data_IF_371496324386
#
_entry.id   IF_371496324386
#
_cell.length_a   1.000
_cell.length_b   1.000
_cell.length_c   1.000
_cell.angle_alpha   90.00
_cell.angle_beta   90.00
_cell.angle_gamma   90.00
#
_symmetry.space_group_name_H-M   'P 1'
#
loop_
_entity.id
_entity.type
_entity.pdbx_description
1 polymer ?
#
# COMPACT_ATOMS: atom_id res chain seq x y z
N UNK A 1 -39.74 38.06 36.97
CA UNK A 1 -38.85 37.65 37.74
C UNK A 1 -39.30 36.75 38.73
N UNK A 2 -38.54 35.68 38.78
CA UNK A 2 -38.34 35.14 39.94
C UNK A 2 -38.35 35.26 41.31
N UNK A 3 -38.70 35.97 42.34
CA UNK A 3 -37.89 36.16 43.48
C UNK A 3 -37.67 34.42 44.46
N UNK A 4 -36.27 34.71 44.83
CA UNK A 4 -35.99 32.89 45.59
C UNK A 4 -35.32 33.68 47.00
N UNK A 5 -36.61 34.00 48.09
CA UNK A 5 -36.23 34.04 49.05
C UNK A 5 -35.72 33.17 50.53
N UNK A 6 -34.63 32.12 49.84
CA UNK A 6 -34.54 31.16 50.84
C UNK A 6 -32.95 30.38 50.25
N UNK A 7 -32.22 30.15 51.01
CA UNK A 7 -30.89 29.93 50.35
C UNK A 7 -31.31 28.56 49.78
N UNK A 8 -30.70 28.15 48.11
CA UNK A 8 -30.78 27.16 47.23
C UNK A 8 -29.62 26.24 48.37
N UNK A 9 -29.90 25.16 48.54
CA UNK A 9 -28.73 24.37 49.50
C UNK A 9 -28.83 22.77 48.58
N UNK A 10 -28.93 22.95 47.49
CA UNK A 10 -29.13 22.09 46.84
C UNK A 10 -30.02 21.97 45.39
N UNK A 11 -29.19 21.52 44.07
CA UNK A 11 -29.47 21.75 42.37
C UNK A 11 -29.83 20.59 41.96
N UNK A 12 -30.76 20.01 41.66
CA UNK A 12 -30.65 19.02 40.25
C UNK A 12 -31.33 19.18 39.09
N UNK A 13 -30.24 18.84 37.85
CA UNK A 13 -30.71 19.45 36.79
C UNK A 13 -32.12 17.65 36.36
N UNK A 14 -32.97 18.02 35.73
CA UNK A 14 -34.39 17.29 35.69
C UNK A 14 -33.74 16.91 33.96
N UNK A 15 -32.93 15.51 34.02
CA UNK A 15 -32.57 14.70 32.76
C UNK A 15 -33.95 13.85 32.36
N UNK A 16 -33.70 14.33 31.11
CA UNK A 16 -35.29 13.44 30.96
C UNK A 16 -34.83 11.98 30.99
N UNK A 17 -35.43 11.35 31.39
CA UNK A 17 -35.73 10.01 31.60
C UNK A 17 -34.82 8.79 30.69
N UNK A 18 -33.73 8.37 30.72
CA UNK A 18 -33.40 7.55 30.15
C UNK A 18 -34.69 6.57 29.97
N UNK A 19 -35.22 6.63 28.77
CA UNK A 19 -36.52 5.72 28.49
C UNK A 19 -35.13 4.45 28.23
N UNK A 20 -35.34 3.49 28.78
CA UNK A 20 -34.49 2.12 28.72
C UNK A 20 -35.52 1.76 27.01
N UNK A 21 -34.28 1.88 26.02
CA UNK A 21 -34.67 1.81 24.64
C UNK A 21 -35.02 0.50 24.40
N UNK A 22 -36.07 -0.17 24.69
CA UNK A 22 -36.13 -1.51 24.11
C UNK A 22 -35.59 -1.96 22.71
N UNK A 23 -34.95 -2.68 23.02
CA UNK A 23 -34.61 -3.09 21.59
C UNK A 23 -35.52 -3.10 20.33
N UNK A 24 -35.72 -1.87 19.59
CA UNK A 24 -36.36 -1.66 18.63
C UNK A 24 -36.48 -2.68 17.33
N UNK A 25 -36.78 -3.94 17.63
CA UNK A 25 -37.13 -4.39 16.00
C UNK A 25 -37.15 -3.75 15.24
N UNK A 26 -36.50 -3.56 13.96
CA UNK A 26 -36.17 -2.86 12.88
C UNK A 26 -37.57 -3.55 12.06
N UNK A 27 -38.72 -2.98 12.35
CA UNK A 27 -39.76 -3.43 11.12
C UNK A 27 -39.45 -3.82 9.71
N UNK A 28 -38.96 -4.63 8.94
CA UNK A 28 -38.42 -5.40 8.08
C UNK A 28 -39.46 -4.85 6.83
N UNK A 29 -39.23 -3.83 6.17
CA UNK A 29 -39.61 -3.83 4.61
C UNK A 29 -38.97 -4.55 3.87
N UNK A 30 -39.52 -5.53 3.24
CA UNK A 30 -39.24 -6.67 1.87
C UNK A 30 -39.64 -7.53 2.49
N UNK A 31 -40.39 -8.11 2.33
CA UNK A 31 -40.86 -9.70 1.78
C UNK A 31 -40.21 -10.56 0.52
N UNK A 32 -39.94 -11.73 0.79
CA UNK A 32 -39.33 -12.34 -0.11
C UNK A 32 -37.49 -12.96 0.28
N UNK A 33 -37.50 -14.47 1.28
CA UNK A 33 -36.46 -15.42 0.77
C UNK A 33 -35.06 -14.76 0.32
N UNK A 34 -34.53 -13.21 0.16
CA UNK A 34 -33.86 -12.74 0.14
C UNK A 34 -32.54 -12.52 1.33
N UNK A 35 -31.17 -12.91 1.23
CA UNK A 35 -30.38 -12.92 2.15
C UNK A 35 -30.50 -11.72 2.72
N UNK A 36 -30.54 -11.30 4.08
CA UNK A 36 -30.09 -10.13 4.83
C UNK A 36 -28.68 -9.66 4.60
N UNK A 37 -28.00 -8.72 3.80
CA UNK A 37 -27.18 -8.27 3.42
C UNK A 37 -26.76 -7.29 4.14
N UNK A 38 -25.45 -7.11 5.41
CA UNK A 38 -24.97 -6.98 6.55
C UNK A 38 -24.35 -5.39 5.13
N UNK A 39 -24.74 -4.08 5.87
CA UNK A 39 -23.40 -3.21 5.35
C UNK A 39 -22.93 -2.86 6.56
N UNK A 40 -21.66 -2.03 6.13
CA UNK A 40 -20.53 -1.28 6.86
C UNK A 40 -21.77 0.12 7.40
N UNK A 41 -21.56 0.12 9.00
CA UNK A 41 -22.32 1.16 9.49
C UNK A 41 -21.44 1.17 10.71
N UNK A 42 -21.49 2.90 11.15
CA UNK A 42 -20.78 3.53 12.42
C UNK A 42 -21.38 2.34 13.90
N UNK A 43 -22.90 1.89 14.16
CA UNK A 43 -23.23 0.75 14.59
C UNK A 43 -23.03 -0.51 14.68
N UNK A 44 -22.33 -0.78 13.66
CA UNK A 44 -21.51 -2.49 13.10
C UNK A 44 -20.66 -2.54 14.61
N UNK A 45 -20.88 -3.52 15.02
CA UNK A 45 -19.74 -4.16 16.48
C UNK A 45 -18.64 -4.79 15.93
N UNK A 46 -17.22 -4.30 16.83
CA UNK A 46 -15.91 -4.97 15.93
C UNK A 46 -16.06 -6.34 16.54
N UNK A 47 -15.44 -7.23 14.91
CA UNK A 47 -15.58 -8.66 15.43
C UNK A 47 -14.34 -9.07 16.11
N UNK A 48 -14.21 -10.31 16.88
CA UNK A 48 -13.49 -10.75 18.00
C UNK A 48 -11.87 -10.85 16.68
N UNK A 49 -11.81 -10.79 15.81
CA UNK A 49 -10.95 -11.57 15.21
C UNK A 49 -10.93 -10.34 13.77
N UNK A 50 -9.87 -9.65 13.17
CA UNK A 50 -9.92 -8.99 12.01
C UNK A 50 -8.68 -9.67 11.44
N UNK A 51 -8.60 -9.08 9.88
CA UNK A 51 -7.55 -10.00 9.43
C UNK A 51 -6.79 -8.45 8.71
N UNK A 52 -5.68 -8.10 8.39
CA UNK A 52 -4.71 -7.11 8.45
C UNK A 52 -3.74 -7.38 7.44
N UNK A 53 -3.53 -6.60 6.65
CA UNK A 53 -2.08 -6.19 6.09
C UNK A 53 -0.99 -5.44 6.43
N UNK A 54 0.40 -5.36 6.91
CA UNK A 54 1.13 -4.82 7.56
C UNK A 54 2.10 -3.97 6.34
N UNK A 55 2.45 -2.96 6.12
CA UNK A 55 2.88 -2.31 5.23
C UNK A 55 4.47 -1.51 5.45
N UNK A 56 5.36 -1.55 5.11
CA UNK A 56 6.63 -1.34 5.41
C UNK A 56 7.37 0.27 5.08
N UNK A 57 7.53 1.03 5.66
CA UNK A 57 7.53 2.55 4.73
C UNK A 57 9.19 2.64 5.84
N UNK A 58 9.87 2.91 4.26
CA UNK A 58 10.96 3.43 4.97
C UNK A 58 11.17 4.63 3.99
N UNK A 59 11.11 5.93 4.42
CA UNK A 59 11.63 7.24 3.58
C UNK A 59 12.94 7.57 4.06
N UNK A 60 13.66 8.08 2.72
CA UNK A 60 15.07 8.95 3.05
C UNK A 60 15.43 9.71 4.08
N UNK A 61 14.20 10.51 4.58
CA UNK A 61 14.23 11.75 5.53
C UNK A 61 14.02 11.62 7.15
N UNK A 62 14.03 10.08 7.13
CA UNK A 62 13.88 9.46 8.68
C UNK A 62 14.66 8.40 8.63
N UNK A 63 15.59 7.98 10.08
CA UNK A 63 16.01 6.89 10.39
C UNK A 63 15.46 5.26 10.26
N UNK A 64 14.34 5.86 11.14
CA UNK A 64 13.14 5.13 10.94
C UNK A 64 12.54 4.41 10.31
N UNK A 65 12.06 3.42 10.22
CA UNK A 65 11.00 2.73 9.17
C UNK A 65 9.83 2.93 10.25
N UNK A 66 8.49 2.96 9.15
CA UNK A 66 7.33 3.46 10.25
C UNK A 66 6.03 2.10 9.76
N UNK A 67 5.36 1.34 9.99
CA UNK A 67 4.90 -0.01 9.46
C UNK A 67 3.49 0.67 9.75
N UNK A 68 2.37 0.44 8.54
CA UNK A 68 1.16 1.05 8.65
C UNK A 68 0.16 -0.32 8.58
N UNK A 69 -0.18 -0.90 9.22
CA UNK A 69 -1.17 -1.92 9.52
C UNK A 69 -2.86 -1.76 8.92
N UNK A 70 -3.63 -2.12 7.74
CA UNK A 70 -5.05 -2.04 7.75
C UNK A 70 -5.52 -3.57 7.88
N UNK A 71 -6.14 -3.29 9.08
CA UNK A 71 -7.22 -4.13 9.46
C UNK A 71 -9.01 -4.23 8.37
N UNK A 72 -8.96 -5.51 7.70
CA UNK A 72 -10.40 -5.41 7.25
C UNK A 72 -11.10 -6.39 8.20
N UNK A 73 -12.95 -6.25 7.72
CA UNK A 73 -13.80 -6.58 8.33
C UNK A 73 -14.43 -7.73 6.65
N UNK A 74 -14.50 -8.96 7.05
CA UNK A 74 -15.41 -9.45 6.10
C UNK A 74 -17.21 -8.93 5.88
N UNK A 75 -18.05 -8.70 5.29
CA UNK A 75 -19.12 -8.55 5.27
C UNK A 75 -19.88 -9.85 4.48
N UNK A 76 -21.02 -10.60 5.26
CA UNK A 76 -21.80 -11.17 4.45
C UNK A 76 -20.65 -12.24 3.96
N UNK A 77 -19.96 -13.06 4.60
CA UNK A 77 -18.85 -14.28 4.30
C UNK A 77 -19.73 -15.36 3.81
N UNK A 78 -19.47 -16.02 3.09
CA UNK A 78 -19.98 -17.33 2.18
C UNK A 78 -21.33 -17.01 2.13
N UNK A 79 -21.60 -15.57 1.19
CA UNK A 79 -22.61 -15.47 0.39
C UNK A 79 -22.29 -14.94 -1.07
N UNK A 80 -23.02 -14.84 -2.37
CA UNK A 80 -22.88 -13.64 -3.55
C UNK A 80 -22.23 -12.02 -2.97
N UNK A 81 -23.26 -11.86 -1.98
CA UNK A 81 -22.81 -10.72 -1.16
C UNK A 81 -21.39 -10.24 -0.64
N UNK A 82 -20.40 -11.49 -0.27
CA UNK A 82 -19.58 -11.26 0.42
C UNK A 82 -18.48 -10.02 -0.23
N UNK A 83 -18.25 -9.01 0.80
CA UNK A 83 -17.57 -7.67 0.39
C UNK A 83 -16.55 -7.87 1.67
N UNK A 84 -15.26 -7.56 1.18
CA UNK A 84 -13.99 -7.16 2.10
C UNK A 84 -14.08 -5.61 2.05
N UNK A 85 -13.73 -4.94 3.53
CA UNK A 85 -14.05 -3.64 3.47
C UNK A 85 -12.75 -3.52 4.68
N UNK A 86 -12.19 -2.13 4.44
CA UNK A 86 -10.89 -1.60 5.59
C UNK A 86 -11.86 -1.35 7.17
N UNK A 87 -11.31 -1.86 7.74
CA UNK A 87 -12.51 -1.74 9.41
C UNK A 87 -10.79 -0.67 9.79
N UNK A 88 -10.45 -0.80 10.46
CA UNK A 88 -9.45 0.43 11.03
C UNK A 88 -7.82 0.45 10.30
N UNK A 89 -6.82 1.06 10.75
CA UNK A 89 -5.30 1.55 10.41
C UNK A 89 -4.80 1.64 11.73
N UNK A 90 -3.71 1.47 11.36
CA UNK A 90 -2.76 1.49 12.65
C UNK A 90 -1.38 1.65 11.99
N UNK A 91 -0.69 3.23 12.62
CA UNK A 91 0.33 3.26 12.00
C UNK A 91 1.62 3.76 13.25
N UNK A 92 2.27 2.84 13.39
CA UNK A 92 3.49 2.35 14.00
C UNK A 92 4.83 3.30 13.77
N UNK A 93 5.17 3.99 14.12
CA UNK A 93 6.78 4.89 13.59
C UNK A 93 7.64 5.27 15.01
N UNK A 94 8.87 4.80 15.08
CA UNK A 94 9.39 5.45 15.84
C UNK A 94 10.16 6.66 16.04
N UNK A 95 9.84 7.34 15.06
CA UNK A 95 10.21 8.28 14.66
C UNK A 95 8.93 9.77 15.42
N UNK A 96 9.93 10.42 16.71
CA UNK A 96 8.58 11.69 17.69
C UNK A 96 8.12 12.91 16.88
N UNK A 97 8.88 13.32 15.47
CA UNK A 97 8.51 14.21 14.93
C UNK A 97 7.12 14.58 14.39
N UNK A 98 6.54 13.79 13.99
CA UNK A 98 5.22 13.32 13.32
C UNK A 98 4.58 12.76 13.99
N UNK A 99 4.52 12.32 15.41
CA UNK A 99 3.39 11.06 16.42
C UNK A 99 2.51 12.01 16.55
N UNK A 100 1.97 13.63 16.74
CA UNK A 100 0.81 13.70 16.86
C UNK A 100 -0.20 13.53 15.52
N UNK A 101 0.64 13.83 14.41
CA UNK A 101 -0.36 13.74 13.43
C UNK A 101 -0.24 12.43 12.89
N UNK A 102 0.28 11.50 13.15
CA UNK A 102 -0.21 10.20 12.90
C UNK A 102 -1.09 9.43 14.11
N UNK A 103 -1.02 9.99 15.47
CA UNK A 103 -1.84 9.61 16.12
C UNK A 103 -3.18 10.20 15.58
N UNK A 104 -3.51 11.44 15.31
CA UNK A 104 -4.78 11.90 14.98
C UNK A 104 -5.32 11.12 13.81
N UNK A 105 -4.18 11.04 12.74
CA UNK A 105 -4.76 10.27 11.28
C UNK A 105 -4.98 8.94 11.51
N UNK A 106 -4.48 8.30 12.63
CA UNK A 106 -5.01 7.03 12.76
C UNK A 106 -6.27 6.55 13.06
N UNK A 107 -6.66 8.07 13.96
CA UNK A 107 -8.17 7.59 14.55
C UNK A 107 -8.83 8.36 13.41
N UNK A 108 -8.53 8.98 13.12
CA UNK A 108 -9.20 9.78 11.96
C UNK A 108 -9.96 8.76 10.79
N UNK A 109 -8.81 8.18 10.49
CA UNK A 109 -9.26 7.10 8.98
C UNK A 109 -9.79 6.29 9.53
N UNK A 110 -9.27 5.79 10.87
CA UNK A 110 -10.22 4.49 11.35
C UNK A 110 -12.11 4.56 11.86
N UNK A 111 -12.16 5.81 12.10
CA UNK A 111 -13.32 6.18 12.22
C UNK A 111 -14.46 6.87 10.69
N UNK A 112 -13.40 6.90 9.89
CA UNK A 112 -14.22 6.84 8.51
C UNK A 112 -14.20 5.55 8.15
N UNK A 113 -13.85 4.78 8.04
CA UNK A 113 -13.26 3.36 7.68
C UNK A 113 -14.63 2.97 8.41
N UNK A 114 -14.66 3.08 9.75
CA UNK A 114 -16.22 2.23 10.94
C UNK A 114 -17.19 2.82 10.19
N UNK A 115 -17.19 4.32 9.57
CA UNK A 115 -18.56 4.95 9.05
C UNK A 115 -19.31 4.32 7.99
N UNK A 116 -18.37 3.53 6.90
CA UNK A 116 -18.39 2.88 6.03
C UNK A 116 -18.77 3.49 4.88
N UNK A 117 -19.37 2.98 3.92
CA UNK A 117 -19.58 3.95 2.38
C UNK A 117 -18.88 3.85 1.50
N UNK A 118 -18.53 4.65 0.54
CA UNK A 118 -17.54 5.05 -0.08
C UNK A 118 -16.18 5.85 0.66
N UNK A 119 -15.01 4.99 1.06
CA UNK A 119 -13.90 5.79 1.63
C UNK A 119 -12.69 5.99 0.74
N UNK A 120 -12.86 5.56 -0.70
CA UNK A 120 -11.99 5.92 -1.90
C UNK A 120 -11.35 7.10 -1.70
N UNK A 121 -12.17 8.30 -1.86
CA UNK A 121 -11.99 10.08 -2.01
C UNK A 121 -11.01 9.72 -0.74
N UNK A 122 -10.72 9.09 0.50
CA UNK A 122 -9.22 9.54 1.23
C UNK A 122 -8.08 9.16 0.99
N UNK A 123 -8.36 8.37 -0.58
CA UNK A 123 -6.44 8.30 -0.87
C UNK A 123 -6.29 9.48 -1.56
N UNK A 124 -7.72 10.29 -2.57
CA UNK A 124 -6.96 11.82 -3.20
C UNK A 124 -6.86 13.08 -1.90
N UNK A 125 -7.25 12.84 -0.91
CA UNK A 125 -7.32 13.57 0.50
C UNK A 125 -5.73 13.81 1.12
N UNK A 126 -5.80 12.66 0.51
CA UNK A 126 -4.16 11.63 1.63
C UNK A 126 -2.86 12.35 1.01
N UNK A 127 -3.05 12.25 -0.73
CA UNK A 127 -2.43 12.37 -1.55
C UNK A 127 -2.13 14.19 -1.77
N UNK A 128 -2.99 14.89 -1.54
CA UNK A 128 -3.20 15.95 -1.76
C UNK A 128 -2.72 16.79 -0.56
N UNK A 129 -2.15 16.10 0.63
CA UNK A 129 -0.95 16.65 1.34
C UNK A 129 0.40 17.07 1.44
N UNK A 130 0.55 18.46 1.54
CA UNK A 130 2.14 18.45 1.00
C UNK A 130 3.15 18.83 2.05
N UNK A 131 4.27 18.21 2.22
CA UNK A 131 4.99 18.54 3.54
C UNK A 131 5.86 20.05 3.06
N UNK A 132 5.22 21.33 3.86
CA UNK A 132 6.56 21.90 4.26
C UNK A 132 8.22 22.49 3.35
N UNK A 133 8.69 21.42 3.26
CA UNK A 133 10.17 20.99 3.46
C UNK A 133 10.08 20.86 2.02
N UNK A 134 9.45 20.34 0.60
CA UNK A 134 9.28 20.31 -0.43
C UNK A 134 9.26 18.62 -0.76
N UNK A 135 8.97 17.83 0.23
CA UNK A 135 8.90 16.34 0.09
C UNK A 135 10.39 15.59 -0.40
N UNK A 136 10.00 14.40 -0.61
CA UNK A 136 11.32 13.24 -1.07
C UNK A 136 11.50 12.34 -2.23
N UNK A 137 12.32 11.89 -2.93
CA UNK A 137 12.13 11.28 -3.75
C UNK A 137 12.80 9.77 -2.92
N UNK A 138 11.59 8.53 -3.13
CA UNK A 138 11.69 7.19 -2.76
C UNK A 138 12.98 6.40 -4.09
N UNK A 139 13.43 5.54 -2.79
CA UNK A 139 14.31 4.92 -4.17
C UNK A 139 13.03 4.04 -4.95
N UNK A 140 14.06 3.81 -6.50
CA UNK A 140 13.44 3.94 -7.51
C UNK A 140 13.13 5.14 -8.22
N UNK A 141 13.47 6.22 -7.76
CA UNK A 141 12.82 7.64 -8.48
C UNK A 141 11.76 8.13 -8.51
N UNK A 142 10.74 7.88 -7.43
CA UNK A 142 9.33 8.20 -7.47
C UNK A 142 9.37 9.24 -6.06
N UNK A 143 8.89 10.43 -6.85
CA UNK A 143 8.64 11.88 -5.63
C UNK A 143 7.66 11.74 -4.81
N UNK A 144 7.55 11.83 -3.82
CA UNK A 144 6.54 11.74 -2.76
C UNK A 144 6.40 13.60 -2.20
N UNK A 145 5.16 13.87 -2.27
CA UNK A 145 5.13 15.06 -1.61
C UNK A 145 5.29 16.02 -0.31
N UNK A 146 4.88 14.36 0.67
CA UNK A 146 4.55 14.27 1.90
C UNK A 146 4.83 12.59 2.25
N UNK A 147 5.36 12.77 3.41
CA UNK A 147 4.76 11.62 4.40
C UNK A 147 3.53 11.39 4.60
N UNK A 148 2.29 11.75 4.15
CA UNK A 148 0.89 11.64 4.36
C UNK A 148 0.80 11.36 2.89
N UNK A 149 1.65 11.63 2.03
CA UNK A 149 1.22 11.53 0.64
C UNK A 149 1.70 10.01 0.56
N UNK A 150 2.67 9.21 0.99
CA UNK A 150 2.93 8.07 1.09
C UNK A 150 1.86 7.20 1.75
N UNK A 151 1.39 7.59 3.01
CA UNK A 151 0.33 7.02 3.51
C UNK A 151 -1.41 6.89 2.82
N UNK A 152 -1.69 7.69 1.90
CA UNK A 152 -2.00 7.60 0.98
C UNK A 152 -2.06 6.80 -0.48
N UNK A 153 -1.19 6.92 -0.59
CA UNK A 153 -0.08 5.50 -1.45
C UNK A 153 -0.89 4.05 -0.97
N UNK A 154 -0.12 4.24 0.21
CA UNK A 154 -0.61 2.98 0.84
C UNK A 154 -1.57 2.30 1.32
N UNK A 155 -2.80 3.70 1.54
CA UNK A 155 -4.29 3.01 1.68
C UNK A 155 -4.29 3.00 -0.04
N UNK A 156 -4.54 3.70 -0.88
CA UNK A 156 -4.99 2.88 -2.45
C UNK A 156 -4.15 1.70 -2.58
N UNK A 157 -3.24 1.47 -2.62
CA UNK A 157 -2.60 0.12 -2.78
C UNK A 157 -3.26 -1.31 -2.01
N UNK A 158 -4.11 -0.75 -0.56
CA UNK A 158 -4.43 -1.55 0.21
C UNK A 158 -6.22 -1.91 -0.22
N UNK A 159 -6.50 -1.03 -0.85
CA UNK A 159 -7.86 -0.87 -1.15
C UNK A 159 -8.12 -1.27 -2.46
N UNK A 160 -7.42 -1.63 -3.59
CA UNK A 160 -6.93 -2.55 -4.98
C UNK A 160 -6.83 -3.52 -4.22
N UNK A 161 -6.32 -3.98 -3.66
CA UNK A 161 -6.29 -5.53 -3.29
C UNK A 161 -7.24 -6.02 -2.52
N UNK A 162 -8.34 -4.92 -1.98
CA UNK A 162 -9.19 -5.73 -1.41
C UNK A 162 -10.32 -5.38 -2.36
N UNK A 163 -10.49 -4.82 -3.35
CA UNK A 163 -11.02 -4.53 -4.62
C UNK A 163 -12.14 -3.79 -4.68
N UNK A 164 -12.01 -2.77 -4.04
CA UNK A 164 -12.57 -1.37 -3.68
C UNK A 164 -12.22 -0.30 -5.17
N UNK A 165 -11.04 -0.66 -5.20
CA UNK A 165 -10.55 0.27 -6.35
C UNK A 165 -9.86 -0.16 -7.63
N UNK A 166 -10.26 -0.24 -8.74
CA UNK A 166 -9.40 -0.60 -9.78
C UNK A 166 -8.41 -0.59 -10.03
N UNK A 167 -7.22 -1.84 -10.14
CA UNK A 167 -6.31 -1.84 -10.57
C UNK A 167 -5.55 -0.80 -11.67
N UNK A 168 -4.98 0.08 -11.94
CA UNK A 168 -4.27 0.66 -12.96
C UNK A 168 -3.79 -0.34 -13.71
N UNK A 169 -4.92 -0.03 -15.12
CA UNK A 169 -4.88 -1.28 -16.52
C UNK A 169 -3.52 -0.75 -17.12
N UNK A 170 -2.55 -0.79 -18.01
CA UNK A 170 -2.02 -0.62 -18.36
C UNK A 170 -2.98 -0.45 -19.86
N UNK A 171 -2.64 0.79 -20.81
CA UNK A 171 -3.52 0.84 -21.74
C UNK A 171 -3.16 0.06 -23.50
N UNK A 172 -3.85 -0.10 -24.37
CA UNK A 172 -3.64 -0.93 -25.14
C UNK A 172 -2.48 -0.81 -26.06
N UNK A 173 -1.84 0.65 -25.83
CA UNK A 173 -0.93 1.21 -26.98
C UNK A 173 0.15 0.65 -25.86
N UNK A 174 0.28 0.72 -24.80
CA UNK A 174 1.18 0.43 -23.59
C UNK A 174 1.79 -1.14 -23.38
N UNK A 175 0.28 -1.92 -23.57
CA UNK A 175 0.67 -3.42 -23.78
C UNK A 175 1.60 -3.49 -24.96
N UNK A 176 1.46 -2.99 -26.42
CA UNK A 176 1.31 -2.94 -27.64
C UNK A 176 2.88 -2.58 -27.40
N UNK A 177 3.17 -1.63 -26.97
CA UNK A 177 4.86 -0.63 -27.14
C UNK A 177 5.55 -1.79 -26.00
N UNK A 178 5.52 -1.86 -24.97
CA UNK A 178 6.04 -3.21 -24.15
C UNK A 178 6.00 -4.34 -25.09
N UNK A 179 5.22 -4.92 -25.40
CA UNK A 179 5.23 -6.55 -26.34
C UNK A 179 6.45 -6.07 -27.15
N UNK A 180 6.32 -5.23 -28.11
CA UNK A 180 7.34 -4.37 -29.22
C UNK A 180 8.93 -4.63 -28.65
N UNK A 181 8.82 -4.24 -27.53
CA UNK A 181 10.12 -3.34 -26.92
C UNK A 181 10.50 -4.79 -26.34
N UNK A 182 9.86 -5.73 -25.94
CA UNK A 182 10.48 -7.11 -25.29
C UNK A 182 10.98 -7.88 -26.81
N UNK A 183 9.82 -8.34 -27.73
CA UNK A 183 10.55 -8.46 -29.02
C UNK A 183 11.81 -8.23 -29.64
N UNK A 184 12.32 -7.05 -29.79
CA UNK A 184 13.37 -6.41 -29.85
C UNK A 184 14.32 -6.76 -28.98
N UNK A 185 14.14 -6.71 -27.58
CA UNK A 185 15.63 -7.36 -26.57
C UNK A 185 15.73 -8.68 -27.41
N UNK A 186 14.20 -9.67 -27.20
CA UNK A 186 14.76 -10.70 -27.64
C UNK A 186 15.80 -11.04 -29.25
N UNK A 187 15.03 -10.81 -29.97
CA UNK A 187 15.72 -10.76 -31.01
C UNK A 187 17.27 -10.21 -31.50
N UNK A 188 17.59 -9.49 -30.36
CA UNK A 188 18.72 -8.75 -30.11
C UNK A 188 19.74 -9.55 -29.39
N UNK A 189 19.08 -10.59 -28.53
CA UNK A 189 19.71 -11.57 -28.19
C UNK A 189 20.01 -12.58 -28.70
N UNK A 190 19.16 -12.95 -29.78
CA UNK A 190 19.25 -13.94 -30.48
C UNK A 190 20.53 -13.82 -31.88
N UNK A 191 20.70 -12.13 -31.77
CA UNK A 191 21.51 -11.83 -32.94
C UNK A 191 23.20 -11.86 -32.03
N UNK A 192 22.70 -11.64 -30.88
CA UNK A 192 24.09 -11.98 -30.06
C UNK A 192 24.42 -13.39 -30.02
N UNK A 193 23.64 -14.33 -29.89
CA UNK A 193 24.08 -15.86 -30.08
C UNK A 193 24.59 -15.89 -31.03
N UNK A 194 24.06 -15.27 -32.37
CA UNK A 194 24.35 -15.75 -33.53
C UNK A 194 25.82 -15.80 -33.91
N UNK A 195 26.53 -14.65 -33.41
CA UNK A 195 27.91 -14.04 -33.62
C UNK A 195 28.70 -14.77 -32.17
N UNK A 196 28.22 -15.28 -31.56
CA UNK A 196 28.49 -16.46 -30.22
C UNK A 196 29.14 -17.61 -30.43
N UNK A 197 29.35 -17.92 -31.64
CA UNK A 197 29.66 -19.54 -32.16
C UNK A 197 31.19 -19.13 -31.84
N UNK A 198 31.22 -19.03 -30.54
CA UNK A 198 33.16 -18.51 -30.38
C UNK A 198 33.69 -20.02 -29.79
N UNK A 199 34.63 -20.15 -30.87
CA UNK A 199 35.55 -21.56 -30.45
C UNK A 199 36.52 -21.64 -28.96
N UNK A 200 35.60 -20.66 -28.15
CA UNK A 200 36.52 -20.41 -26.49
C UNK A 200 35.44 -20.78 -26.09
N UNK A 201 35.73 -21.43 -24.72
CA UNK A 201 34.63 -21.41 -23.40
C UNK A 201 33.38 -20.81 -23.11
N UNK A 202 32.40 -21.05 -22.91
CA UNK A 202 31.43 -20.24 -22.00
C UNK A 202 32.21 -20.05 -20.74
N UNK A 203 31.96 -18.28 -21.19
CA UNK A 203 32.66 -17.59 -19.90
C UNK A 203 34.13 -16.72 -20.02
N UNK A 204 34.71 -17.48 -21.42
CA UNK A 204 35.59 -15.92 -21.61
C UNK A 204 35.69 -14.29 -21.59
N UNK A 205 36.64 -13.73 -21.49
CA UNK A 205 35.88 -12.42 -21.26
C UNK A 205 37.08 -12.09 -22.55
N UNK A 206 36.75 -10.29 -22.45
CA UNK A 206 37.19 -9.93 -23.81
C UNK A 206 39.32 -9.63 -23.44
N UNK A 207 39.57 -10.06 -24.60
CA UNK A 207 41.30 -9.68 -24.56
C UNK A 207 41.53 -8.08 -24.56
N UNK A 208 42.36 -7.66 -23.34
CA UNK A 208 42.21 -5.96 -24.08
C UNK A 208 43.81 -6.10 -25.10
N UNK A 209 44.41 -7.16 -25.36
CA UNK A 209 45.35 -7.13 -26.72
C UNK A 209 44.72 -7.50 -28.38
N UNK A 210 44.01 -8.40 -28.55
CA UNK A 210 43.61 -8.90 -29.73
C UNK A 210 42.13 -8.44 -29.83
N UNK A 211 41.20 -8.01 -28.51
CA UNK A 211 40.28 -7.56 -28.18
C UNK A 211 38.64 -9.09 -29.17
N UNK A 212 39.54 -9.61 -28.37
CA UNK A 212 38.82 -11.16 -28.98
C UNK A 212 38.34 -11.40 -27.51
N UNK A 213 37.05 -12.13 -27.62
CA UNK A 213 36.52 -12.75 -26.18
C UNK A 213 37.23 -13.91 -25.92
N UNK A 214 38.11 -14.59 -25.54
CA UNK A 214 38.88 -15.45 -25.55
C UNK A 214 39.69 -15.49 -23.99
N UNK A 215 39.76 -14.72 -23.40
CA UNK A 215 40.39 -14.99 -21.87
C UNK A 215 40.00 -15.72 -21.05
N UNK A 216 40.46 -16.77 -20.51
CA UNK A 216 40.04 -17.46 -19.42
C UNK A 216 40.85 -17.75 -18.40
N UNK A 217 40.53 -18.56 -17.24
CA UNK A 217 41.39 -18.76 -16.21
C UNK A 217 41.89 -19.91 -16.22
N UNK A 218 43.90 -19.86 -16.41
CA UNK A 218 44.05 -21.84 -16.80
C UNK A 218 45.31 -21.30 -15.81
N UNK A 219 45.59 -22.44 -15.06
CA UNK A 219 46.47 -22.76 -14.47
C UNK A 219 47.12 -21.50 -13.28
N UNK A 220 46.08 -21.28 -12.69
CA UNK A 220 46.30 -19.62 -11.93
C UNK A 220 46.56 -18.56 -12.72
N UNK A 221 46.10 -18.23 -14.04
CA UNK A 221 46.70 -17.02 -14.75
C UNK A 221 45.76 -16.77 -15.39
N UNK A 222 45.35 -15.58 -16.22
CA UNK A 222 44.50 -14.94 -17.06
C UNK A 222 45.16 -15.23 -18.02
N UNK A 223 44.55 -16.29 -19.20
CA UNK A 223 45.76 -16.32 -20.20
C UNK A 223 44.44 -16.37 -21.52
N UNK A 224 44.93 -15.78 -22.60
CA UNK A 224 43.89 -15.60 -23.77
C UNK A 224 44.44 -16.29 -25.11
N UNK A 225 43.41 -17.57 -25.54
CA UNK A 225 43.34 -18.91 -25.85
C UNK A 225 43.33 -18.36 -27.59
N UNK A 226 43.40 -17.24 -27.90
CA UNK A 226 43.24 -16.33 -29.37
C UNK A 226 44.85 -16.08 -29.83
N UNK A 227 45.47 -14.67 -28.79
CA UNK A 227 46.85 -14.22 -29.03
C UNK A 227 48.35 -15.31 -28.04
N UNK A 228 47.92 -15.71 -27.26
CA UNK A 228 48.84 -16.09 -26.04
C UNK A 228 48.92 -15.15 -25.21
N UNK A 229 48.48 -14.02 -25.02
CA UNK A 229 48.65 -13.19 -23.93
C UNK A 229 48.10 -13.37 -22.47
N UNK A 230 49.00 -13.38 -21.34
CA UNK A 230 48.78 -13.91 -19.95
C UNK A 230 49.40 -12.49 -19.38
N UNK A 231 48.95 -12.55 -18.18
CA UNK A 231 49.39 -11.44 -17.30
C UNK A 231 50.31 -12.59 -16.24
N UNK A 232 51.17 -13.13 -16.54
CA UNK A 232 51.89 -13.89 -15.50
C UNK A 232 53.55 -14.15 -16.49
N UNK A 233 53.42 -13.71 -17.69
CA UNK A 233 54.57 -14.20 -18.36
C UNK A 233 54.21 -13.74 -19.95
#
# INVERSE_FOLDING_TARGET
MIKIDKKIVGYAVNQPAEEKEEKREFKREGGGDRAEVIRMHEKLERPEMLVGSTYKVKTPVSDHAMYVTVNDIILNEGTEHEKRRPFEIFINSKNLDHYQWIVALTRIISAVFRKGGDVTFLVEELKAVFDPRGGYWQPGGRFMPSIIAELGHIVEKHLIMIGMIAAPELDEGQKKLIAEKRAQFEESQKQTDAFSDSDYPEGAQLCAKCNTTAVIMMDGCMTCLSCGDSKCG
#
